data_IF_671130427010
#
_entry.id   IF_671130427010
#
_cell.length_a   1.000
_cell.length_b   1.000
_cell.length_c   1.000
_cell.angle_alpha   90.00
_cell.angle_beta   90.00
_cell.angle_gamma   90.00
#
_symmetry.space_group_name_H-M   'P 1'
#
loop_
_entity.id
_entity.type
_entity.pdbx_description
1 polymer ?
#
# COMPACT_ATOMS: atom_id res chain seq x y z
N UNK A 1 -6.25 -59.13 22.78
CA UNK A 1 -4.67 -58.69 22.40
C UNK A 1 -4.69 -58.44 20.54
N UNK A 2 -5.26 -56.90 20.69
CA UNK A 2 -5.60 -56.29 19.38
C UNK A 2 -4.19 -55.54 19.48
N UNK A 3 -3.15 -55.95 18.39
CA UNK A 3 -1.75 -55.26 18.39
C UNK A 3 -2.27 -53.72 17.47
N UNK A 4 -2.11 -52.34 17.79
CA UNK A 4 -2.58 -51.49 16.88
C UNK A 4 -1.02 -51.65 16.15
N UNK A 5 -1.49 -51.45 14.84
CA UNK A 5 -0.37 -51.74 13.95
C UNK A 5 0.13 -50.07 14.12
N UNK A 6 0.98 -49.73 14.47
CA UNK A 6 1.92 -48.55 14.63
C UNK A 6 2.12 -48.34 13.21
N UNK A 7 1.68 -47.05 12.39
CA UNK A 7 1.71 -46.66 11.34
C UNK A 7 3.08 -46.11 10.98
N UNK A 8 3.73 -46.58 9.87
CA UNK A 8 5.27 -45.79 9.86
C UNK A 8 5.32 -44.47 9.63
N UNK A 9 5.62 -43.25 10.44
CA UNK A 9 5.89 -42.12 10.94
C UNK A 9 6.83 -41.58 9.39
N UNK A 10 6.68 -40.93 8.50
CA UNK A 10 6.87 -40.53 7.38
C UNK A 10 8.54 -39.89 7.80
N UNK A 11 9.74 -40.70 7.35
CA UNK A 11 10.74 -39.38 7.70
C UNK A 11 10.65 -38.13 7.23
N UNK A 12 10.60 -36.76 8.15
CA UNK A 12 10.84 -35.46 7.19
C UNK A 12 11.90 -35.42 7.06
N UNK A 13 11.94 -34.99 5.51
CA UNK A 13 13.00 -34.94 4.47
C UNK A 13 13.77 -33.30 5.46
N UNK A 14 14.97 -33.32 5.63
CA UNK A 14 15.76 -32.36 6.56
C UNK A 14 15.47 -31.44 5.25
N UNK A 15 14.96 -30.11 5.14
CA UNK A 15 14.61 -28.83 4.19
C UNK A 15 16.51 -28.03 4.67
N UNK A 16 16.93 -28.36 2.77
CA UNK A 16 17.90 -28.15 2.95
C UNK A 16 17.97 -26.46 3.14
N UNK A 17 18.66 -25.93 4.10
CA UNK A 17 18.45 -24.30 4.74
C UNK A 17 18.39 -23.57 3.43
N UNK A 18 19.40 -23.71 2.46
CA UNK A 18 19.19 -22.79 1.15
C UNK A 18 17.68 -23.18 0.80
N UNK A 19 17.09 -23.91 0.54
CA UNK A 19 15.65 -23.69 -0.60
C UNK A 19 14.34 -23.14 0.40
N UNK A 20 14.81 -23.32 1.67
CA UNK A 20 13.88 -22.54 2.18
C UNK A 20 13.62 -20.72 2.30
N UNK A 21 15.29 -20.58 2.63
CA UNK A 21 15.48 -19.43 2.26
C UNK A 21 15.39 -18.61 0.92
N UNK A 22 15.95 -19.24 0.02
CA UNK A 22 15.54 -19.12 -1.32
C UNK A 22 13.61 -18.86 -1.51
N UNK A 23 12.80 -19.46 -0.53
CA UNK A 23 11.37 -19.48 -1.21
C UNK A 23 10.92 -18.17 -0.27
N UNK A 24 11.77 -18.05 0.73
CA UNK A 24 11.32 -16.51 1.73
C UNK A 24 12.07 -15.14 1.06
N UNK A 25 13.18 -15.24 0.16
CA UNK A 25 13.47 -13.96 -0.35
C UNK A 25 12.23 -13.98 -1.49
N UNK A 26 12.17 -14.87 -2.14
CA UNK A 26 10.98 -14.75 -3.50
C UNK A 26 9.56 -13.97 -3.01
N UNK A 27 8.89 -14.56 -1.65
CA UNK A 27 7.95 -14.17 -0.86
C UNK A 27 7.97 -12.78 -0.52
N UNK A 28 8.89 -12.12 -0.18
CA UNK A 28 9.40 -10.63 0.45
C UNK A 28 9.29 -9.80 -0.63
N UNK A 29 9.94 -10.35 -1.92
CA UNK A 29 10.27 -9.60 -3.44
C UNK A 29 8.10 -9.42 -4.28
N UNK A 30 7.57 -10.85 -3.49
CA UNK A 30 5.71 -10.65 -4.16
C UNK A 30 5.54 -9.52 -3.35
N UNK A 31 5.61 -9.46 -2.10
CA UNK A 31 5.25 -8.51 -0.93
C UNK A 31 5.49 -6.63 -2.22
N UNK A 32 7.03 -6.77 -1.75
CA UNK A 32 6.91 -5.45 -2.37
C UNK A 32 6.80 -5.14 -3.68
N UNK A 33 6.70 -5.90 -4.35
CA UNK A 33 6.31 -5.68 -6.06
C UNK A 33 4.94 -5.63 -5.55
N UNK A 34 3.79 -6.09 -4.77
CA UNK A 34 2.45 -5.82 -4.39
C UNK A 34 2.22 -4.74 -4.00
N UNK A 35 3.04 -4.22 -3.15
CA UNK A 35 3.21 -2.36 -2.75
C UNK A 35 3.98 -1.71 -3.71
N UNK A 36 4.80 -1.54 -4.13
CA UNK A 36 5.08 -0.89 -5.76
C UNK A 36 3.97 -0.47 -6.28
N UNK A 37 3.27 -1.98 -6.90
CA UNK A 37 1.67 -1.68 -7.67
C UNK A 37 0.95 -0.32 -7.20
N UNK A 38 0.17 -0.75 -6.05
CA UNK A 38 -0.25 -0.27 -4.78
C UNK A 38 -0.34 1.64 -4.63
N UNK A 39 1.55 1.60 -4.80
CA UNK A 39 2.07 3.01 -4.48
C UNK A 39 2.09 3.69 -5.97
N UNK A 40 2.45 3.22 -7.03
CA UNK A 40 2.18 4.06 -8.78
C UNK A 40 0.50 4.08 -8.39
N UNK A 41 -0.16 3.34 -8.60
CA UNK A 41 -1.82 3.43 -9.04
C UNK A 41 -2.37 4.85 -8.22
N UNK A 42 -1.17 4.89 -6.99
CA UNK A 42 -1.97 6.05 -5.74
C UNK A 42 -1.17 7.58 -6.51
N UNK A 43 0.02 7.45 -7.03
CA UNK A 43 0.74 8.40 -8.01
C UNK A 43 0.27 9.06 -8.70
N UNK A 44 -0.31 7.81 -9.78
CA UNK A 44 -1.41 8.16 -11.09
C UNK A 44 -2.73 8.41 -10.83
N UNK A 45 -2.98 8.08 -9.87
CA UNK A 45 -4.37 8.50 -9.18
C UNK A 45 -4.16 10.44 -9.08
N UNK A 46 -3.43 10.29 -7.88
CA UNK A 46 -2.73 11.68 -8.13
C UNK A 46 -2.94 12.85 -9.41
N UNK A 47 -2.23 12.42 -9.58
CA UNK A 47 -2.10 13.17 -11.17
C UNK A 47 -3.43 12.94 -12.13
N UNK A 48 -4.14 11.78 -12.24
CA UNK A 48 -5.29 12.20 -12.62
C UNK A 48 -6.50 13.23 -11.76
N UNK A 49 -6.09 13.20 -10.75
CA UNK A 49 -6.82 14.24 -9.65
C UNK A 49 -6.83 15.63 -9.69
N UNK A 50 -5.53 16.01 -10.69
CA UNK A 50 -5.36 17.66 -11.14
C UNK A 50 -5.25 17.36 -12.26
N UNK A 51 -5.48 16.42 -12.88
CA UNK A 51 -5.57 16.74 -14.36
C UNK A 51 -6.69 17.09 -14.87
N UNK A 52 -7.82 15.74 -13.92
CA UNK A 52 -9.27 16.12 -14.54
C UNK A 52 -9.65 17.88 -13.95
N UNK A 53 -9.11 18.53 -13.69
CA UNK A 53 -9.37 20.59 -13.82
C UNK A 53 -9.13 21.10 -15.34
N UNK A 54 -8.46 20.12 -15.86
CA UNK A 54 -7.84 20.75 -17.07
C UNK A 54 -9.03 20.53 -17.94
N UNK A 55 -9.80 19.39 -18.02
CA UNK A 55 -10.91 18.75 -18.73
C UNK A 55 -11.85 19.72 -18.63
N UNK A 56 -12.00 20.29 -17.49
CA UNK A 56 -13.79 21.43 -17.88
C UNK A 56 -13.49 22.56 -18.67
N UNK A 57 -14.80 22.38 -18.98
CA UNK A 57 -15.37 23.76 -20.59
C UNK A 57 -14.88 25.00 -19.66
N UNK A 58 -14.00 25.94 -20.66
CA UNK A 58 -13.78 27.73 -20.12
C UNK A 58 -14.80 28.30 -19.52
N UNK A 59 -16.43 27.89 -19.81
CA UNK A 59 -17.40 28.63 -19.33
C UNK A 59 -17.34 28.45 -17.94
N UNK A 60 -17.22 27.64 -17.22
CA UNK A 60 -17.67 27.15 -15.59
C UNK A 60 -16.57 27.97 -15.11
N UNK A 61 -17.37 29.08 -13.94
CA UNK A 61 -16.77 29.75 -12.99
C UNK A 61 -15.67 28.63 -12.63
N UNK A 62 -14.21 29.15 -12.30
CA UNK A 62 -13.46 28.56 -11.94
C UNK A 62 -13.33 28.76 -10.06
N UNK A 63 -13.74 28.58 -9.64
CA UNK A 63 -14.05 28.20 -8.15
C UNK A 63 -12.53 28.02 -7.32
N UNK A 64 -12.32 28.40 -6.51
CA UNK A 64 -11.29 28.51 -5.95
C UNK A 64 -10.60 26.90 -5.77
N UNK A 65 -10.43 26.36 -6.58
CA UNK A 65 -10.20 24.46 -6.78
C UNK A 65 -9.00 24.35 -6.10
N UNK A 66 -9.48 23.90 -4.95
CA UNK A 66 -8.24 23.14 -3.98
C UNK A 66 -7.86 21.95 -4.21
N UNK A 67 -7.92 21.37 -5.79
CA UNK A 67 -8.14 19.95 -6.13
C UNK A 67 -6.92 19.49 -6.38
N UNK A 68 -6.05 20.59 -6.82
CA UNK A 68 -4.77 20.43 -6.56
C UNK A 68 -3.76 19.87 -5.96
N UNK A 69 -4.27 20.19 -4.46
CA UNK A 69 -4.01 19.82 -2.82
C UNK A 69 -4.06 18.23 -2.61
N UNK A 70 -5.33 18.21 -3.11
CA UNK A 70 -5.80 16.93 -3.14
C UNK A 70 -4.93 15.76 -4.41
N UNK A 71 -4.63 16.27 -5.21
CA UNK A 71 -3.77 15.07 -6.05
C UNK A 71 -2.10 15.13 -5.87
N UNK A 72 -1.77 16.11 -5.30
CA UNK A 72 -0.70 16.52 -4.34
C UNK A 72 -0.63 15.40 -3.69
N UNK A 73 -1.28 15.35 -2.55
CA UNK A 73 -1.15 14.97 -1.42
C UNK A 73 -1.23 12.89 -2.02
N UNK A 74 -2.10 13.06 -2.53
CA UNK A 74 -2.17 11.52 -3.02
C UNK A 74 -1.13 11.12 -3.81
N UNK A 75 -0.20 11.76 -4.40
CA UNK A 75 0.76 11.68 -5.09
C UNK A 75 2.20 11.46 -3.79
N UNK A 76 1.95 12.18 -2.98
CA UNK A 76 2.86 12.10 -1.73
C UNK A 76 3.00 11.00 -1.16
N UNK A 77 1.60 10.40 -1.01
CA UNK A 77 1.21 9.37 -0.20
C UNK A 77 1.46 8.25 -0.72
N UNK A 78 1.86 8.27 -2.14
CA UNK A 78 2.21 7.18 -3.13
C UNK A 78 4.05 6.54 -3.01
N UNK A 79 4.16 7.98 -3.28
CA UNK A 79 5.71 8.29 -3.26
C UNK A 79 5.91 7.45 -1.21
N UNK A 80 5.21 7.96 -0.46
CA UNK A 80 6.17 7.58 0.90
C UNK A 80 5.28 5.87 1.16
N UNK A 81 4.54 5.51 0.32
CA UNK A 81 4.01 3.87 0.50
C UNK A 81 5.28 3.26 0.10
N UNK A 82 5.37 3.73 -1.98
CA UNK A 82 7.31 3.11 -2.02
C UNK A 82 8.65 3.33 -1.37
N UNK A 83 8.83 4.36 -0.66
CA UNK A 83 9.31 4.34 0.34
C UNK A 83 9.60 3.28 1.66
N UNK A 84 8.04 3.39 2.25
CA UNK A 84 8.38 2.41 3.49
C UNK A 84 8.09 1.10 2.89
N UNK A 85 7.62 0.88 1.78
CA UNK A 85 8.13 -0.61 0.95
C UNK A 85 9.22 -0.81 0.68
N UNK A 86 10.07 -0.20 0.13
CA UNK A 86 11.62 -0.15 0.39
C UNK A 86 12.28 -0.38 1.35
N UNK A 87 12.28 0.33 2.09
CA UNK A 87 12.74 -0.09 3.45
C UNK A 87 12.47 -1.11 4.42
N UNK A 88 11.25 -1.62 4.23
CA UNK A 88 10.73 -3.24 4.95
C UNK A 88 11.48 -4.02 4.12
N UNK A 89 11.76 -4.21 2.76
CA UNK A 89 12.37 -4.96 1.87
C UNK A 89 13.84 -4.99 2.55
N UNK A 90 14.30 -3.77 2.36
CA UNK A 90 16.02 -4.05 2.85
C UNK A 90 16.44 -4.76 4.10
N UNK A 91 14.96 -4.43 5.13
CA UNK A 91 15.17 -4.72 6.55
C UNK A 91 15.09 -6.30 6.17
N UNK A 92 14.12 -7.13 6.35
CA UNK A 92 13.68 -7.75 6.02
C UNK A 92 14.48 -9.27 5.08
N UNK A 93 15.47 -8.37 3.77
CA UNK A 93 16.53 -9.29 3.47
C UNK A 93 17.37 -9.48 4.31
N UNK A 94 18.19 -8.31 5.32
CA UNK A 94 19.14 -8.58 5.95
C UNK A 94 18.78 -9.32 6.92
N UNK A 95 17.36 -9.76 7.46
CA UNK A 95 17.22 -10.26 8.79
C UNK A 95 16.83 -12.36 8.63
N UNK A 96 16.78 -12.10 7.15
CA UNK A 96 17.06 -13.39 6.43
C UNK A 96 18.36 -14.17 5.98
N UNK A 97 18.95 -13.21 5.31
CA UNK A 97 20.62 -13.07 5.85
C UNK A 97 21.41 -13.85 7.27
N UNK A 98 20.72 -13.01 8.04
CA UNK A 98 21.55 -13.45 9.36
C UNK A 98 20.98 -14.61 10.13
N UNK A 99 19.91 -14.86 9.31
CA UNK A 99 19.39 -16.24 10.26
C UNK A 99 18.44 -15.91 11.65
N UNK A 100 18.31 -14.54 11.88
CA UNK A 100 18.02 -13.71 12.68
C UNK A 100 16.84 -13.28 13.03
N UNK A 101 15.53 -13.65 12.21
CA UNK A 101 14.29 -13.54 11.82
C UNK A 101 13.73 -13.23 13.33
N UNK A 102 13.46 -12.09 13.79
CA UNK A 102 12.40 -11.73 14.84
C UNK A 102 11.18 -10.91 13.90
N UNK A 103 9.96 -11.60 14.11
CA UNK A 103 8.46 -10.84 13.47
C UNK A 103 8.71 -9.63 13.46
N UNK A 104 9.04 -8.22 12.81
CA UNK A 104 9.30 -6.98 12.55
C UNK A 104 8.04 -6.16 12.83
N UNK A 105 6.50 -6.42 13.64
CA UNK A 105 5.20 -5.98 13.81
C UNK A 105 5.50 -4.02 13.35
N UNK A 106 6.51 -3.94 13.72
CA UNK A 106 6.81 -2.31 13.83
C UNK A 106 6.60 -2.01 12.15
N UNK A 107 6.75 -2.63 11.32
CA UNK A 107 6.61 -1.92 9.77
C UNK A 107 5.29 -2.04 9.25
N UNK A 108 4.89 -3.49 9.92
CA UNK A 108 3.26 -3.37 9.45
C UNK A 108 1.85 -2.34 10.29
N UNK A 109 2.51 -2.00 11.09
CA UNK A 109 1.82 -1.03 12.44
C UNK A 109 2.17 0.29 11.26
N UNK A 110 3.02 0.91 10.99
CA UNK A 110 4.05 2.19 10.50
C UNK A 110 3.19 1.88 8.96
N UNK A 111 2.92 1.21 8.04
CA UNK A 111 2.04 0.99 6.83
C UNK A 111 0.74 1.38 7.03
N UNK A 112 0.24 0.45 7.85
CA UNK A 112 -0.91 0.30 8.41
C UNK A 112 -1.78 1.87 8.92
N UNK A 113 -1.01 2.37 9.78
CA UNK A 113 -0.92 3.99 10.21
C UNK A 113 -1.14 4.39 9.04
N UNK A 114 -0.33 4.68 8.40
CA UNK A 114 -0.16 5.74 7.54
C UNK A 114 -1.46 5.41 5.95
N UNK A 115 -1.76 4.16 5.89
CA UNK A 115 -2.64 4.21 4.89
C UNK A 115 -4.05 4.51 5.78
N UNK A 116 -4.57 4.70 6.99
CA UNK A 116 -5.25 4.99 7.83
C UNK A 116 -5.41 6.64 8.01
N UNK A 117 -4.32 7.37 8.21
CA UNK A 117 -4.04 8.76 7.65
C UNK A 117 -4.61 9.08 7.05
N UNK A 118 -3.64 8.38 5.69
CA UNK A 118 -4.82 9.05 4.23
C UNK A 118 -6.17 8.96 4.22
N UNK A 119 -6.44 7.88 4.58
CA UNK A 119 -8.26 7.78 4.93
C UNK A 119 -8.74 8.67 5.35
N UNK A 120 -8.64 8.87 6.18
CA UNK A 120 -9.06 9.94 7.56
C UNK A 120 -8.91 11.42 6.46
N UNK A 121 -7.79 11.66 6.00
CA UNK A 121 -7.13 13.13 5.39
C UNK A 121 -7.98 13.17 3.67
N UNK A 122 -8.28 12.00 3.13
CA UNK A 122 -9.20 12.00 2.10
C UNK A 122 -10.77 11.95 2.31
N UNK A 123 -11.32 11.15 3.39
CA UNK A 123 -12.60 11.81 3.84
C UNK A 123 -12.97 13.04 4.55
N UNK A 124 -11.97 13.50 5.70
CA UNK A 124 -12.27 14.96 5.94
C UNK A 124 -12.13 15.81 4.73
N UNK A 125 -11.25 15.49 3.47
CA UNK A 125 -11.12 16.63 2.53
C UNK A 125 -12.42 16.67 1.97
N UNK A 126 -13.39 15.71 1.29
CA UNK A 126 -14.29 15.95 0.79
C UNK A 126 -15.53 16.03 1.48
N UNK A 127 -15.67 15.97 2.73
CA UNK A 127 -16.67 16.21 3.53
C UNK A 127 -16.84 17.96 3.92
N UNK A 128 -15.44 18.34 3.70
CA UNK A 128 -15.38 19.76 4.30
C UNK A 128 -15.39 20.72 2.65
N UNK A 129 -15.58 20.19 1.83
CA UNK A 129 -16.41 20.58 0.22
C UNK A 129 -17.71 20.62 0.45
N UNK A 130 -17.91 21.70 0.63
CA UNK A 130 -19.50 21.92 0.94
C UNK A 130 -20.14 21.43 -0.34
N UNK A 131 -21.12 20.00 -0.30
CA UNK A 131 -22.22 19.74 -1.29
C UNK A 131 -22.98 20.51 -1.96
N UNK A 132 -23.42 22.01 -1.06
CA UNK A 132 -23.58 23.26 -1.88
C UNK A 132 -23.40 23.39 -3.36
N UNK A 133 -22.17 23.11 -3.85
CA UNK A 133 -21.14 23.27 -4.82
C UNK A 133 -21.26 22.50 -5.86
N UNK A 134 -21.91 21.56 -5.40
CA UNK A 134 -22.52 20.28 -6.43
C UNK A 134 -24.47 21.06 -7.00
N UNK A 135 -25.13 21.22 -6.10
CA UNK A 135 -25.99 22.08 -6.47
C UNK A 135 -26.17 23.04 -6.99
N UNK A 136 -25.51 24.25 -7.07
CA UNK A 136 -24.78 25.34 -7.73
C UNK A 136 -24.62 25.02 -9.01
N UNK A 137 -24.04 23.75 -9.26
CA UNK A 137 -23.73 23.34 -10.56
C UNK A 137 -24.87 22.80 -11.41
N UNK A 138 -25.45 22.27 -10.96
CA UNK A 138 -27.48 21.39 -11.61
C UNK A 138 -28.18 22.35 -11.46
N UNK A 139 -27.98 23.59 -11.21
CA UNK A 139 -29.43 25.15 -11.29
C UNK A 139 -29.00 25.73 -12.16
N UNK A 140 -27.81 26.10 -12.71
CA UNK A 140 -27.34 27.05 -13.84
C UNK A 140 -27.12 26.27 -14.84
#
# INVERSE_FOLDING_TARGET
MTIDAEKPEKPEKPKSPSADRVREHLANERTYLAWMRSGIALMGFGVLIVRLRILRPPLAPQGPGNGWKLGLAFSLVGLLTVMLSTQHYLVVRRDIDEDAYEPADRWVILSSLAVILLGIGVVYYVFTIPLDSLNSVIVE
#
